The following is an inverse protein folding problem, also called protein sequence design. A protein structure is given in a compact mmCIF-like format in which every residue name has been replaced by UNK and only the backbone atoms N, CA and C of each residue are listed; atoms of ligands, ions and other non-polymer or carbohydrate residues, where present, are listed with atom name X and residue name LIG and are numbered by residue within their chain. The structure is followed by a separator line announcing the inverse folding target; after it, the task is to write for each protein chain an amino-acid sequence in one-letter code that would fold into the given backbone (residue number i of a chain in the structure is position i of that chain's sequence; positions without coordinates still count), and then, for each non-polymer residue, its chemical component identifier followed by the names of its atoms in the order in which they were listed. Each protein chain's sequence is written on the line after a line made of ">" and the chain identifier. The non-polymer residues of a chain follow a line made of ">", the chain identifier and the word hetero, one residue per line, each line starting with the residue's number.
data_IF_730822389873
#
_entry.id   IF_730822389873
#
_cell.length_a   1.000
_cell.length_b   1.000
_cell.length_c   1.000
_cell.angle_alpha   90.00
_cell.angle_beta   90.00
_cell.angle_gamma   90.00
#
_symmetry.space_group_name_H-M   'P 1'
#
loop_
_entity.id
_entity.type
_entity.pdbx_description
1 polymer ?
#
# COMPACT_ATOMS: atom_id res chain seq x y z
N UNK A 1 -5.33 1.11 -15.91
CA UNK A 1 -5.25 0.83 -14.54
C UNK A 1 -5.01 2.65 -13.64
N UNK A 2 -5.60 2.76 -12.50
CA UNK A 2 -5.55 3.26 -12.25
C UNK A 2 -5.59 3.60 -11.16
N UNK A 3 -4.58 4.20 -9.74
CA UNK A 3 -4.53 3.81 -9.01
C UNK A 3 -4.21 5.33 -8.14
N UNK A 4 -5.27 5.32 -6.83
CA UNK A 4 -4.62 6.55 -5.95
C UNK A 4 -4.64 6.95 -4.71
N UNK A 5 -4.13 7.32 -3.83
CA UNK A 5 -4.46 7.44 -2.26
C UNK A 5 -5.42 7.92 -1.92
N UNK A 6 -6.22 7.60 -1.07
CA UNK A 6 -7.93 7.73 -0.64
C UNK A 6 -8.21 7.86 0.92
N UNK A 7 -7.00 8.84 1.51
CA UNK A 7 -7.24 8.94 2.90
C UNK A 7 -5.65 8.51 3.30
N UNK A 8 -5.70 8.57 4.92
CA UNK A 8 -4.27 9.38 5.38
C UNK A 8 -3.24 7.93 5.11
N UNK A 9 -1.67 8.33 5.53
CA UNK A 9 -0.73 7.21 5.69
C UNK A 9 -0.23 7.13 6.98
N UNK A 10 -0.54 5.94 7.70
CA UNK A 10 -0.15 5.77 8.69
C UNK A 10 1.11 5.40 8.43
N UNK A 11 2.52 5.85 9.23
CA UNK A 11 3.94 5.53 9.70
C UNK A 11 4.01 4.60 10.85
N UNK A 12 4.60 3.93 11.22
CA UNK A 12 4.79 3.13 12.51
C UNK A 12 5.50 2.42 12.46
N UNK A 13 6.94 2.69 13.27
CA UNK A 13 7.97 1.89 13.76
C UNK A 13 8.01 0.72 13.81
N UNK A 14 9.25 -0.30 13.53
CA UNK A 14 9.01 -1.11 14.35
C UNK A 14 10.33 -1.90 14.49
N UNK A 15 9.80 -3.00 14.89
CA UNK A 15 11.57 -3.75 16.05
C UNK A 15 12.78 -4.05 14.27
N UNK A 16 13.30 -3.74 14.87
CA UNK A 16 14.80 -4.21 13.68
C UNK A 16 14.73 -3.17 12.62
N UNK A 17 14.94 -1.51 13.15
CA UNK A 17 15.53 -0.81 12.46
C UNK A 17 14.16 -0.54 10.82
N UNK A 18 13.08 -1.12 11.13
CA UNK A 18 11.95 -1.36 10.11
C UNK A 18 10.77 -0.45 9.93
N UNK A 19 9.99 -0.05 9.21
CA UNK A 19 8.70 0.87 9.34
C UNK A 19 7.83 0.58 8.63
N UNK A 20 6.61 0.35 9.11
CA UNK A 20 5.34 -0.46 8.90
C UNK A 20 4.64 1.05 8.40
N UNK A 21 4.56 0.91 6.80
CA UNK A 21 3.27 2.01 6.46
C UNK A 21 2.46 1.46 5.57
N UNK A 22 1.14 2.12 6.14
CA UNK A 22 -0.36 2.00 5.67
C UNK A 22 -1.21 2.36 4.87
N UNK A 23 -1.54 2.50 4.20
CA UNK A 23 -2.96 3.38 3.28
C UNK A 23 -3.73 2.95 2.77
N UNK A 24 -4.86 3.64 2.53
CA UNK A 24 -5.41 3.46 1.62
C UNK A 24 -5.70 3.82 -0.13
N UNK A 25 -5.26 2.83 -0.73
CA UNK A 25 -5.58 2.46 -1.69
C UNK A 25 -7.11 2.13 -2.82
N UNK A 26 -7.55 3.55 -3.27
CA UNK A 26 -8.65 3.18 -4.15
C UNK A 26 -8.04 2.89 -5.44
N UNK A 27 -9.09 1.83 -6.36
CA UNK A 27 -8.26 1.93 -7.71
C UNK A 27 -9.82 1.22 -8.76
N UNK A 28 -9.24 1.66 -9.95
CA UNK A 28 -10.02 1.33 -11.39
C UNK A 28 -9.24 0.26 -12.30
N UNK A 29 -9.93 -0.26 -12.68
CA UNK A 29 -9.26 -1.57 -13.58
C UNK A 29 -9.85 -1.84 -14.71
N UNK A 30 -9.24 -1.71 -16.05
CA UNK A 30 -10.41 -1.73 -17.64
C UNK A 30 -9.62 -2.94 -17.44
N UNK A 31 -10.28 -3.88 -18.70
CA UNK A 31 -9.53 -5.18 -19.77
C UNK A 31 -10.79 -5.14 -20.38
N UNK A 32 -10.76 -4.21 -22.30
CA UNK A 32 -11.97 -3.78 -22.83
C UNK A 32 -13.13 -3.14 -21.96
N UNK A 33 -14.19 -3.77 -22.32
CA UNK A 33 -15.59 -3.03 -21.62
C UNK A 33 -15.63 -4.00 -19.85
N UNK A 34 -14.67 -4.52 -19.58
CA UNK A 34 -14.93 -5.17 -18.42
C UNK A 34 -14.09 -4.25 -17.63
N UNK A 35 -15.01 -3.55 -16.18
CA UNK A 35 -14.39 -2.80 -15.24
C UNK A 35 -14.54 -3.39 -13.86
N UNK A 36 -13.53 -2.71 -13.07
CA UNK A 36 -13.82 -3.18 -11.49
C UNK A 36 -12.94 -1.80 -11.11
N UNK A 37 -13.62 -2.03 -10.00
CA UNK A 37 -13.31 -0.39 -8.53
C UNK A 37 -13.49 -1.11 -7.27
N UNK A 38 -12.35 -0.74 -6.48
CA UNK A 38 -12.82 -0.60 -5.17
C UNK A 38 -11.70 0.11 -4.15
N UNK A 39 -11.73 -0.17 -2.96
CA UNK A 39 -11.16 -0.09 -2.05
C UNK A 39 -10.12 -1.34 -1.19
N UNK A 40 -8.96 -0.53 -1.13
CA UNK A 40 -7.98 -1.74 -0.04
C UNK A 40 -7.42 -1.52 1.15
N UNK A 41 -7.10 -1.51 2.03
CA UNK A 41 -5.50 -1.39 2.78
C UNK A 41 -4.49 -1.86 2.53
N UNK A 42 -3.57 -1.18 2.42
CA UNK A 42 -2.26 -1.27 1.57
C UNK A 42 -1.43 -1.39 3.00
N UNK A 43 -0.64 -2.48 3.31
CA UNK A 43 0.27 -2.14 4.06
C UNK A 43 1.54 -2.92 3.50
N UNK A 44 2.82 -1.66 3.59
CA UNK A 44 4.20 -2.03 3.36
C UNK A 44 4.68 -2.39 4.63
N UNK A 45 5.79 -2.96 4.90
CA UNK A 45 7.01 -3.05 5.64
C UNK A 45 8.60 -3.07 4.85
N UNK A 46 8.94 -1.69 5.08
CA UNK A 46 10.02 -1.24 4.85
C UNK A 46 11.15 -1.59 5.47
N UNK A 47 12.59 -1.80 4.99
CA UNK A 47 14.17 -1.38 5.76
C UNK A 47 14.99 -0.95 4.93
N UNK A 48 15.82 -0.39 6.03
CA UNK A 48 17.07 0.35 5.18
C UNK A 48 17.49 -0.31 3.94
N UNK A 49 18.25 0.26 3.33
CA UNK A 49 18.89 -0.27 2.07
C UNK A 49 20.04 0.53 1.64
N UNK A 50 21.24 0.83 2.06
CA UNK A 50 21.69 1.95 2.21
C UNK A 50 21.35 3.40 2.27
N UNK A 51 20.79 4.41 1.47
CA UNK A 51 20.23 5.57 1.54
C UNK A 51 18.93 5.61 1.68
N UNK A 52 18.68 3.93 0.81
CA UNK A 52 16.96 3.98 0.42
C UNK A 52 16.40 3.13 1.72
N UNK A 53 14.97 3.43 1.43
CA UNK A 53 14.09 2.01 1.71
C UNK A 53 13.63 1.10 0.52
N UNK A 54 13.76 -0.33 0.90
CA UNK A 54 13.46 -1.38 0.60
C UNK A 54 11.94 -1.88 1.13
N UNK A 55 11.20 -2.76 0.16
CA UNK A 55 9.81 -3.61 0.61
C UNK A 55 10.37 -4.79 0.52
N UNK A 56 10.12 -5.04 2.03
CA UNK A 56 10.42 -6.78 2.83
C UNK A 56 9.14 -6.94 2.83
N UNK A 57 8.03 -6.52 2.84
CA UNK A 57 6.85 -7.43 2.92
C UNK A 57 5.40 -6.56 2.33
N UNK A 58 4.75 -7.05 1.72
CA UNK A 58 3.35 -6.39 1.20
C UNK A 58 2.04 -7.38 1.75
N UNK A 59 1.20 -6.81 2.28
CA UNK A 59 -0.07 -6.85 2.72
C UNK A 59 -1.32 -5.88 2.18
N UNK A 60 -1.97 -7.12 2.01
CA UNK A 60 -3.83 -6.15 1.47
C UNK A 60 -4.45 -6.81 2.22
N UNK A 61 -5.63 -5.96 2.63
CA UNK A 61 -6.83 -6.18 3.42
C UNK A 61 -7.81 -5.11 2.61
N UNK A 62 -8.99 -5.98 1.80
CA UNK A 62 -10.33 -5.19 1.51
C UNK A 62 -10.45 -4.33 2.39
N UNK A 63 -10.65 -2.44 1.88
CA UNK A 63 -11.74 -1.65 2.77
C UNK A 63 -12.84 -2.17 3.21
N UNK A 64 -13.42 -2.43 3.84
CA UNK A 64 -15.18 -2.28 4.59
C UNK A 64 -15.76 -1.43 3.93
#
# INVERSE_FOLDING_TARGET
>A
RRFWLDGDITVDPQNGNRVRVTFPLRYELRNGAKHSSGKISKTLVLKPAGDDLQIVAVNERKAG
#
